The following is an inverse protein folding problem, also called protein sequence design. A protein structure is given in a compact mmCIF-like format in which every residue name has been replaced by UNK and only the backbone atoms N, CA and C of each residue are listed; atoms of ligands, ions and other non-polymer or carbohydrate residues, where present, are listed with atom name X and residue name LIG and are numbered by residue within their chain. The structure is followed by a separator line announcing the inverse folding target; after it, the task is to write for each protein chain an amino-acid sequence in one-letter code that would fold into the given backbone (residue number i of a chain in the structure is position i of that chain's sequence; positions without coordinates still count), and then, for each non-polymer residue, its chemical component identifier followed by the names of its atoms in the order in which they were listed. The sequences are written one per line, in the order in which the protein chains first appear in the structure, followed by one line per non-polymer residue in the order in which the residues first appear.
data_IF_835021305651
#
_entry.id   IF_835021305651
#
_cell.length_a   1.000
_cell.length_b   1.000
_cell.length_c   1.000
_cell.angle_alpha   90.00
_cell.angle_beta   90.00
_cell.angle_gamma   90.00
#
_symmetry.space_group_name_H-M   'P 1'
#
loop_
_entity.id
_entity.type
_entity.pdbx_description
1 polymer ?
#
# COMPACT_ATOMS: atom_id res chain seq x y z
N UNK A 1 -6.26 -25.63 32.45
CA UNK A 1 -7.25 -25.36 31.57
C UNK A 1 -7.33 -24.27 30.67
N UNK A 2 -6.23 -24.36 29.49
CA UNK A 2 -6.49 -24.30 28.39
C UNK A 2 -7.64 -23.43 28.37
N UNK A 3 -7.11 -22.88 27.12
CA UNK A 3 -7.81 -22.57 25.62
C UNK A 3 -6.59 -21.14 24.66
N UNK A 4 -5.56 -22.45 24.18
CA UNK A 4 -4.86 -21.80 23.35
C UNK A 4 -5.38 -22.38 22.31
N UNK A 5 -5.92 -20.73 21.41
CA UNK A 5 -6.51 -20.81 20.54
C UNK A 5 -6.04 -20.89 19.47
N UNK A 6 -5.91 -22.29 18.86
CA UNK A 6 -5.15 -22.59 18.09
C UNK A 6 -6.08 -21.75 16.58
N UNK A 7 -5.69 -20.67 16.15
CA UNK A 7 -5.84 -19.69 15.15
C UNK A 7 -5.50 -20.82 13.94
N UNK A 8 -6.19 -21.55 13.72
CA UNK A 8 -6.87 -22.20 12.00
C UNK A 8 -6.49 -21.27 11.27
N UNK A 9 -5.42 -20.47 10.84
CA UNK A 9 -5.01 -19.64 9.65
C UNK A 9 -5.58 -20.21 8.92
N UNK A 10 -6.58 -19.93 8.01
CA UNK A 10 -7.50 -20.64 7.07
C UNK A 10 -6.58 -19.66 6.00
N UNK A 11 -6.85 -20.88 4.58
CA UNK A 11 -5.30 -20.28 3.61
C UNK A 11 -5.54 -19.10 3.39
N UNK A 12 -6.64 -17.87 3.24
CA UNK A 12 -6.36 -17.47 2.99
C UNK A 12 -6.17 -15.99 3.93
N UNK A 13 -6.00 -16.51 5.28
CA UNK A 13 -5.65 -15.82 6.18
C UNK A 13 -4.52 -15.21 5.86
N UNK A 14 -3.34 -16.67 6.20
CA UNK A 14 -2.06 -16.43 5.75
C UNK A 14 -1.60 -15.78 4.27
N UNK A 15 -2.24 -15.95 3.58
CA UNK A 15 -2.03 -15.18 2.11
C UNK A 15 -2.44 -13.61 2.30
N UNK A 16 -3.48 -13.53 3.03
CA UNK A 16 -3.56 -11.96 3.33
C UNK A 16 -2.47 -11.08 3.97
N UNK A 17 -1.90 -11.72 5.43
CA UNK A 17 -1.18 -11.70 5.94
C UNK A 17 0.38 -11.21 5.30
N UNK A 18 0.76 -12.54 4.53
CA UNK A 18 1.51 -12.15 3.05
C UNK A 18 1.60 -11.03 2.40
N UNK A 19 0.51 -10.63 1.62
CA UNK A 19 0.35 -9.83 0.89
C UNK A 19 0.55 -8.73 1.51
N UNK A 20 0.49 -8.76 2.77
CA UNK A 20 0.72 -7.38 3.68
C UNK A 20 1.72 -6.85 3.87
N UNK A 21 2.89 -7.95 4.11
CA UNK A 21 4.09 -7.90 4.91
C UNK A 21 4.87 -7.70 2.71
N UNK A 22 4.41 -8.65 1.98
CA UNK A 22 5.27 -8.38 0.73
C UNK A 22 5.03 -6.37 0.43
N UNK A 23 3.77 -6.16 0.73
CA UNK A 23 3.52 -4.60 0.66
C UNK A 23 4.07 -3.71 1.11
N UNK A 24 4.61 -3.75 2.42
CA UNK A 24 5.20 -3.37 3.49
C UNK A 24 6.64 -3.37 3.04
N UNK A 25 7.35 -4.97 2.61
CA UNK A 25 8.65 -4.76 2.26
C UNK A 25 8.80 -4.17 0.58
N UNK A 26 8.22 -3.81 0.15
CA UNK A 26 8.24 -3.37 -1.29
C UNK A 26 8.22 -1.90 -1.69
N UNK A 27 7.25 -1.45 -0.29
CA UNK A 27 7.23 0.33 -0.09
C UNK A 27 9.09 0.70 0.76
N UNK A 28 9.36 -0.14 1.33
CA UNK A 28 10.49 0.02 2.00
C UNK A 28 11.65 -0.06 0.83
N UNK A 29 11.76 -0.72 0.03
CA UNK A 29 12.31 -1.32 -1.48
C UNK A 29 12.70 -0.02 -2.07
N UNK A 30 11.16 0.51 -2.20
CA UNK A 30 10.94 1.88 -3.08
C UNK A 30 11.37 3.08 -2.25
N UNK A 31 11.28 2.96 -0.93
CA UNK A 31 11.70 4.22 0.01
C UNK A 31 13.50 4.26 -0.43
N UNK A 32 13.83 3.19 -0.35
CA UNK A 32 15.72 2.95 -0.32
C UNK A 32 16.12 3.71 -1.98
N UNK A 33 15.11 2.93 -3.18
CA UNK A 33 15.75 3.32 -3.93
C UNK A 33 15.23 4.84 -4.60
N UNK A 34 14.62 5.21 -4.24
CA UNK A 34 14.28 6.55 -4.17
C UNK A 34 15.76 7.83 -3.30
N UNK A 35 16.09 7.25 -2.58
CA UNK A 35 16.93 7.71 -1.38
C UNK A 35 18.29 7.21 -2.31
N UNK A 36 18.49 6.70 -2.84
CA UNK A 36 19.75 6.21 -3.40
C UNK A 36 20.12 6.86 -4.83
N UNK A 37 19.46 7.53 -5.37
CA UNK A 37 19.30 8.37 -6.33
C UNK A 37 19.74 9.71 -6.26
N UNK A 38 20.37 10.61 -6.60
CA UNK A 38 20.42 11.81 -6.26
C UNK A 38 19.02 12.73 -6.80
N UNK A 39 18.21 13.97 -6.00
CA UNK A 39 17.12 14.75 -6.89
C UNK A 39 17.55 15.27 -8.03
N UNK A 40 19.30 16.00 -8.09
CA UNK A 40 19.84 16.31 -9.61
C UNK A 40 19.71 15.40 -10.48
N UNK A 41 20.04 13.87 -10.48
CA UNK A 41 20.31 13.50 -11.87
C UNK A 41 18.29 12.92 -12.18
N UNK A 42 18.21 13.68 -13.15
CA UNK A 42 17.20 13.58 -14.02
C UNK A 42 17.18 11.69 -14.78
N UNK A 43 18.00 11.92 -15.31
CA UNK A 43 18.09 10.37 -16.21
C UNK A 43 17.89 9.47 -15.11
N UNK A 44 18.48 9.16 -14.26
CA UNK A 44 18.45 8.36 -13.32
C UNK A 44 16.95 7.76 -12.54
N UNK A 45 16.60 9.12 -11.83
CA UNK A 45 15.32 9.55 -11.76
C UNK A 45 13.62 8.96 -12.72
N UNK A 46 14.17 9.14 -13.87
CA UNK A 46 13.12 8.57 -14.57
C UNK A 46 13.23 6.66 -14.91
N UNK A 47 14.22 6.31 -14.94
CA UNK A 47 14.45 4.68 -14.90
C UNK A 47 13.90 4.26 -13.53
N UNK A 48 14.31 4.94 -12.53
CA UNK A 48 13.67 4.46 -11.02
C UNK A 48 12.38 4.34 -11.08
N UNK A 49 11.63 5.55 -12.20
CA UNK A 49 10.17 5.56 -11.56
C UNK A 49 9.78 4.63 -12.58
N UNK A 50 10.16 4.26 -13.63
CA UNK A 50 9.70 2.88 -14.83
C UNK A 50 10.37 2.06 -13.79
N UNK A 51 10.97 1.08 -13.33
CA UNK A 51 10.99 0.23 -12.38
C UNK A 51 10.42 0.08 -11.30
N UNK A 52 10.16 1.48 -10.53
CA UNK A 52 9.27 1.15 -9.70
C UNK A 52 8.10 0.84 -9.95
N UNK A 53 7.64 1.49 -11.03
CA UNK A 53 6.34 1.18 -11.65
C UNK A 53 5.78 -0.43 -12.01
N UNK A 54 6.95 -1.20 -12.78
CA UNK A 54 7.11 -2.22 -12.90
C UNK A 54 6.95 -3.09 -11.71
N UNK A 55 7.54 -2.82 -11.03
CA UNK A 55 8.41 -4.02 -9.76
C UNK A 55 6.66 -3.60 -8.82
N UNK A 56 5.94 -2.68 -8.94
CA UNK A 56 4.21 -2.52 -8.30
C UNK A 56 3.48 -3.51 -9.42
N UNK A 57 3.57 -2.87 -10.35
CA UNK A 57 2.80 -3.64 -11.41
C UNK A 57 2.76 -5.17 -11.07
N UNK A 58 4.04 -5.81 -11.29
CA UNK A 58 4.40 -7.60 -11.18
C UNK A 58 3.70 -7.93 -9.95
N UNK A 59 3.86 -6.97 -8.64
CA UNK A 59 3.22 -7.51 -7.32
C UNK A 59 1.88 -7.58 -7.28
N UNK A 60 1.06 -6.30 -7.77
CA UNK A 60 -0.29 -6.41 -8.13
C UNK A 60 -1.09 -7.73 -8.69
N UNK A 61 -0.32 -7.98 -9.83
CA UNK A 61 -0.51 -9.05 -10.83
C UNK A 61 -0.21 -10.04 -10.13
N UNK A 62 0.43 -10.67 -9.33
CA UNK A 62 0.70 -11.96 -8.37
C UNK A 62 -0.39 -11.79 -7.74
N UNK A 63 -0.48 -10.98 -6.83
CA UNK A 63 -1.81 -10.97 -5.98
C UNK A 63 -3.40 -10.81 -6.31
N UNK A 64 -3.34 -10.36 -7.13
CA UNK A 64 -4.44 -10.60 -8.08
C UNK A 64 -4.58 -12.16 -8.81
N UNK A 65 -3.63 -12.64 -9.15
CA UNK A 65 -3.70 -13.98 -9.76
C UNK A 65 -4.03 -15.06 -8.58
N UNK A 66 -3.24 -15.01 -7.52
CA UNK A 66 -3.59 -15.44 -6.32
C UNK A 66 -4.71 -15.81 -5.36
N UNK A 67 -5.28 -14.10 -5.54
CA UNK A 67 -6.47 -13.99 -4.93
C UNK A 67 -7.43 -14.62 -5.69
N UNK A 68 -7.01 -14.62 -7.40
CA UNK A 68 -8.31 -15.19 -8.81
C UNK A 68 -7.98 -16.63 -8.58
N UNK A 69 -7.37 -17.14 -8.34
CA UNK A 69 -7.07 -18.69 -8.20
C UNK A 69 -8.00 -19.43 -6.74
N UNK A 70 -7.37 -18.51 -5.30
CA UNK A 70 -8.48 -19.05 -4.55
C UNK A 70 -9.93 -18.72 -4.69
N UNK A 71 -10.35 -17.65 -5.50
CA UNK A 71 -11.54 -17.19 -5.75
C UNK A 71 -12.06 -18.07 -6.44
N UNK A 72 -11.45 -18.56 -7.70
CA UNK A 72 -11.79 -19.84 -8.54
C UNK A 72 -11.76 -21.39 -7.67
N UNK A 73 -11.49 -21.61 -6.76
CA UNK A 73 -11.26 -22.47 -5.18
C UNK A 73 -12.43 -22.46 -4.61
N UNK A 74 -12.78 -21.25 -4.16
CA UNK A 74 -13.87 -20.95 -3.62
C UNK A 74 -14.96 -20.38 -3.72
N UNK A 75 -15.26 -20.30 -5.31
CA UNK A 75 -16.65 -19.54 -6.33
C UNK A 75 -17.81 -20.62 -6.04
N UNK A 76 -18.01 -21.44 -5.44
CA UNK A 76 -19.09 -21.66 -5.00
C UNK A 76 -20.33 -21.34 -3.71
N UNK A 77 -18.95 -20.22 -3.41
CA UNK A 77 -19.49 -19.31 -1.96
C UNK A 77 -19.19 -17.59 -2.04
N UNK A 78 -19.53 -16.70 -1.59
CA UNK A 78 -19.29 -15.18 -1.69
C UNK A 78 -18.68 -14.79 -2.63
N UNK A 79 -19.42 -13.60 -3.87
CA UNK A 79 -19.29 -12.09 -3.49
C UNK A 79 -19.30 -11.53 -2.34
N UNK A 80 -17.88 -11.23 -1.96
CA UNK A 80 -17.71 -10.00 -1.16
C UNK A 80 -16.01 -9.73 -1.25
N UNK A 81 -15.69 -8.19 -0.74
CA UNK A 81 -14.61 -7.58 -0.67
C UNK A 81 -13.78 -7.06 -2.25
N UNK A 82 -14.71 -6.15 -2.20
CA UNK A 82 -13.64 -4.92 -2.29
C UNK A 82 -13.60 -4.19 -1.16
N UNK A 83 -12.77 -4.40 -0.46
CA UNK A 83 -11.66 -3.28 0.68
C UNK A 83 -10.79 -2.82 -0.15
N UNK A 84 -10.66 -1.45 -1.07
CA UNK A 84 -9.59 -0.55 -1.24
C UNK A 84 -9.37 -0.41 -0.05
N UNK A 85 -8.28 -0.44 1.17
CA UNK A 85 -7.72 -0.21 2.01
C UNK A 85 -7.23 1.71 1.50
N UNK A 86 -8.44 2.48 1.53
CA UNK A 86 -7.42 4.05 1.49
C UNK A 86 -7.23 4.47 2.35
N UNK A 87 -5.67 4.51 2.63
CA UNK A 87 -4.92 5.08 3.28
C UNK A 87 -5.07 6.49 2.80
N UNK A 88 -6.04 7.19 2.69
CA UNK A 88 -6.25 8.69 2.96
C UNK A 88 -5.11 8.88 4.26
N UNK A 89 -3.49 9.97 3.58
CA UNK A 89 -3.27 10.55 4.94
C UNK A 89 -4.27 11.65 5.16
N UNK A 90 -4.97 11.97 6.07
CA UNK A 90 -5.31 13.48 6.28
C UNK A 90 -4.27 14.38 6.29
N UNK A 91 -4.86 15.50 5.29
CA UNK A 91 -4.22 16.35 4.28
C UNK A 91 -3.73 17.17 5.93
N UNK A 92 -2.45 16.84 5.82
CA UNK A 92 -1.59 17.45 6.99
C UNK A 92 -1.22 19.04 6.46
N UNK A 93 -1.91 20.01 7.08
CA UNK A 93 -1.94 21.56 7.10
C UNK A 93 -0.23 22.12 6.82
N UNK A 94 -0.03 22.12 5.73
CA UNK A 94 1.20 22.77 5.89
C UNK A 94 1.24 23.71 6.74
N UNK A 95 2.84 24.31 7.37
CA UNK A 95 3.01 25.61 7.97
C UNK A 95 2.86 26.88 7.50
N UNK A 96 2.34 26.48 6.49
CA UNK A 96 2.09 28.08 4.92
C UNK A 96 0.44 27.97 5.66
N UNK A 97 0.06 26.90 5.29
CA UNK A 97 -1.53 26.72 5.47
C UNK A 97 -1.92 28.06 6.56
N UNK A 98 -0.93 26.94 8.16
CA UNK A 98 -1.40 27.53 9.54
C UNK A 98 -0.94 29.05 9.21
N UNK A 99 -0.41 29.96 8.59
CA UNK A 99 0.02 31.29 8.99
C UNK A 99 -0.63 31.71 8.13
N UNK A 100 -1.57 31.76 6.62
CA UNK A 100 -2.38 32.20 5.88
C UNK A 100 -3.92 32.43 7.27
N UNK A 101 -4.05 31.20 7.69
CA UNK A 101 -5.62 31.20 8.63
C UNK A 101 -5.16 32.29 9.67
N UNK A 102 -4.57 32.85 10.46
CA UNK A 102 -4.04 33.58 11.29
C UNK A 102 -3.94 34.76 11.16
N UNK A 103 -3.97 35.12 9.95
CA UNK A 103 -4.01 36.48 9.84
C UNK A 103 -5.44 36.70 8.83
N UNK A 104 -6.44 35.82 8.87
CA UNK A 104 -7.37 35.72 8.25
C UNK A 104 -8.59 36.94 9.07
N UNK A 105 -8.51 38.16 8.87
CA UNK A 105 -9.08 39.31 9.45
C UNK A 105 -10.51 39.04 9.33
N UNK A 106 -11.58 38.99 10.19
CA UNK A 106 -12.49 39.25 9.64
C UNK A 106 -13.35 40.25 9.07
N UNK A 107 -13.55 40.04 7.89
CA UNK A 107 -14.40 41.65 7.02
C UNK A 107 -15.64 41.71 8.36
N UNK A 108 -15.61 43.44 8.71
CA UNK A 108 -17.15 43.19 9.22
C UNK A 108 -17.65 44.06 8.21
#
# INVERSE_FOLDING_TARGET
PVMEETIVETPEERMAKQHRKEKKDLQAKIQSMKNAVPKNDKKRRKQLTEEIAKLEADLSQKHEAELRQLKSTNDTKVKACQMINEYHGQPRVTKAQKRRVSYRIPLK
#
